data_IF_109923339748
#
_entry.id   IF_109923339748
#
_cell.length_a   1.000
_cell.length_b   1.000
_cell.length_c   1.000
_cell.angle_alpha   90.00
_cell.angle_beta   90.00
_cell.angle_gamma   90.00
#
_symmetry.space_group_name_H-M   'P 1'
#
loop_
_entity.id
_entity.type
_entity.pdbx_description
1 polymer ?
#
# COMPACT_ATOMS: atom_id res chain seq x y z
N UNK A 1 -15.21 2.73 16.15
CA UNK A 1 -15.20 1.36 15.96
C UNK A 1 -14.73 1.73 14.34
N UNK A 2 -13.61 0.08 14.50
CA UNK A 2 -13.06 -0.60 13.67
C UNK A 2 -13.77 -0.55 12.27
N UNK A 3 -13.58 -0.49 11.30
CA UNK A 3 -14.11 -0.80 9.77
C UNK A 3 -13.76 -2.39 9.55
N UNK A 4 -13.02 -3.40 10.58
CA UNK A 4 -12.98 -4.78 10.59
C UNK A 4 -14.10 -5.04 10.72
N UNK A 5 -15.37 -5.27 11.76
CA UNK A 5 -16.29 -5.30 12.64
C UNK A 5 -17.44 -5.53 11.50
N UNK A 6 -17.75 -5.07 10.59
CA UNK A 6 -18.84 -4.49 9.19
C UNK A 6 -19.55 -6.06 8.81
N UNK A 7 -20.87 -5.85 9.41
CA UNK A 7 -21.57 -7.20 8.79
C UNK A 7 -23.25 -6.64 7.52
N UNK A 8 -22.44 -5.27 7.61
CA UNK A 8 -23.69 -5.03 6.63
C UNK A 8 -24.92 -4.63 6.82
N UNK A 9 -24.79 -4.95 8.16
CA UNK A 9 -26.59 -4.48 8.56
C UNK A 9 -27.31 -3.12 8.13
N UNK A 10 -28.40 -2.68 8.73
CA UNK A 10 -28.91 -1.10 8.44
C UNK A 10 -28.12 -0.04 9.29
N UNK A 11 -27.78 -0.35 10.52
CA UNK A 11 -26.80 0.09 11.37
C UNK A 11 -25.27 0.73 10.64
N UNK A 12 -24.68 -0.46 10.07
CA UNK A 12 -23.70 -0.36 9.43
C UNK A 12 -23.37 0.65 8.71
N UNK A 13 -24.26 0.38 7.83
CA UNK A 13 -24.59 0.72 6.48
C UNK A 13 -25.04 2.88 6.53
N UNK A 14 -25.72 3.00 7.55
CA UNK A 14 -25.90 4.53 7.99
C UNK A 14 -24.47 4.94 8.56
N UNK A 15 -24.26 4.23 9.72
CA UNK A 15 -22.44 4.77 10.09
C UNK A 15 -21.61 5.13 9.49
N UNK A 16 -21.44 3.93 8.05
CA UNK A 16 -20.63 4.06 6.98
C UNK A 16 -21.11 5.79 6.13
N UNK A 17 -22.30 6.00 6.14
CA UNK A 17 -22.31 7.33 5.22
C UNK A 17 -22.36 8.35 5.96
N UNK A 18 -22.89 8.12 7.63
CA UNK A 18 -22.28 9.42 8.38
C UNK A 18 -21.06 9.53 8.43
N UNK A 19 -20.03 9.17 8.42
CA UNK A 19 -18.46 9.18 8.53
C UNK A 19 -18.34 9.81 7.35
N UNK A 20 -18.53 8.89 6.02
CA UNK A 20 -18.24 9.67 4.48
C UNK A 20 -19.11 11.44 4.79
N UNK A 21 -19.88 11.64 5.14
CA UNK A 21 -20.35 12.78 5.61
C UNK A 21 -19.61 13.67 6.33
N UNK A 22 -19.13 13.17 7.39
CA UNK A 22 -18.38 13.98 8.23
C UNK A 22 -17.27 14.22 7.63
N UNK A 23 -16.45 13.02 6.98
CA UNK A 23 -15.23 13.30 5.85
C UNK A 23 -15.41 14.11 5.05
N UNK A 24 -16.44 13.97 3.83
CA UNK A 24 -16.57 15.30 3.35
C UNK A 24 -16.22 16.59 3.96
N UNK A 25 -17.11 17.10 4.65
CA UNK A 25 -16.59 18.58 5.95
C UNK A 25 -15.59 18.64 6.13
N UNK A 26 -14.78 17.74 6.07
CA UNK A 26 -13.04 17.87 6.30
C UNK A 26 -12.28 18.30 5.15
N UNK A 27 -12.85 18.20 3.79
CA UNK A 27 -12.03 18.12 2.89
C UNK A 27 -12.14 19.52 1.90
N UNK A 28 -10.85 20.08 1.25
CA UNK A 28 -10.75 21.51 1.13
C UNK A 28 -11.90 22.06 0.03
N UNK A 29 -12.25 23.10 0.38
CA UNK A 29 -13.18 23.95 -0.36
C UNK A 29 -12.84 23.58 -2.20
N UNK A 30 -12.01 23.64 -2.55
CA UNK A 30 -11.27 23.78 -3.57
C UNK A 30 -11.94 22.21 -4.15
N UNK A 31 -11.86 20.97 -3.50
CA UNK A 31 -12.33 19.63 -4.01
C UNK A 31 -13.80 19.94 -4.12
N UNK A 32 -14.45 20.55 -2.59
CA UNK A 32 -16.10 20.66 -2.69
C UNK A 32 -16.67 21.64 -4.13
N UNK A 33 -15.69 22.21 -4.37
CA UNK A 33 -16.36 22.87 -5.71
C UNK A 33 -16.38 22.35 -6.89
N UNK A 34 -15.79 20.74 -6.84
CA UNK A 34 -15.27 19.93 -8.32
C UNK A 34 -16.23 18.82 -8.18
N UNK A 35 -16.78 18.95 -7.04
CA UNK A 35 -17.25 17.50 -6.65
C UNK A 35 -18.66 17.38 -6.03
N UNK A 36 -19.77 17.09 -6.12
CA UNK A 36 -20.99 17.14 -5.68
C UNK A 36 -21.10 15.90 -4.02
N UNK A 37 -21.53 16.45 -2.94
CA UNK A 37 -21.54 15.62 -1.84
C UNK A 37 -22.10 14.23 -1.86
N UNK A 38 -23.38 14.51 -2.89
CA UNK A 38 -24.03 13.10 -2.79
C UNK A 38 -23.26 11.89 -3.60
N UNK A 39 -22.66 12.36 -4.83
CA UNK A 39 -21.80 11.44 -5.92
C UNK A 39 -20.52 10.90 -4.91
N UNK A 40 -19.98 11.65 -4.04
CA UNK A 40 -18.78 11.54 -3.39
C UNK A 40 -19.34 10.36 -2.08
N UNK A 41 -20.01 10.90 -2.04
CA UNK A 41 -20.40 9.89 -0.51
C UNK A 41 -21.17 8.48 -1.16
N UNK A 42 -21.76 8.46 -2.19
CA UNK A 42 -22.44 6.96 -3.05
C UNK A 42 -21.40 6.48 -3.68
N UNK A 43 -20.49 7.46 -4.29
CA UNK A 43 -19.21 6.30 -5.36
C UNK A 43 -17.99 6.18 -3.76
N UNK A 44 -17.63 6.80 -2.95
CA UNK A 44 -16.99 5.67 -1.74
C UNK A 44 -17.67 5.04 -0.95
N UNK A 45 -19.38 4.88 -0.43
CA UNK A 45 -19.79 4.25 -0.25
C UNK A 45 -19.82 2.62 -0.69
N UNK A 46 -20.22 2.85 -2.38
CA UNK A 46 -20.42 1.79 -3.11
C UNK A 46 -18.62 0.59 -2.94
N UNK A 47 -17.32 1.77 -3.46
CA UNK A 47 -16.66 1.27 -3.59
C UNK A 47 -16.13 0.52 -1.42
N UNK A 48 -16.53 0.90 -0.63
CA UNK A 48 -16.29 0.49 0.59
C UNK A 48 -16.76 -0.44 0.86
N UNK A 49 -17.89 -0.34 0.27
CA UNK A 49 -19.32 -1.56 1.00
C UNK A 49 -18.42 -2.48 0.42
N UNK A 50 -17.94 -3.09 -0.52
CA UNK A 50 -17.51 -4.03 -1.15
C UNK A 50 -17.15 -5.21 -0.40
N UNK A 51 -17.39 -6.50 -0.57
CA UNK A 51 -16.78 -7.73 -0.15
C UNK A 51 -15.13 -7.93 0.30
N UNK A 52 -14.49 -6.83 -0.99
CA UNK A 52 -13.30 -7.19 -1.57
C UNK A 52 -12.38 -6.03 -0.76
N UNK A 53 -13.46 -4.71 -0.94
CA UNK A 53 -12.45 -3.66 0.31
C UNK A 53 -12.66 -3.56 1.52
N UNK A 54 -13.73 -3.87 2.21
CA UNK A 54 -13.70 -4.98 3.82
C UNK A 54 -12.80 -5.46 4.28
N UNK A 55 -12.38 -7.02 3.67
CA UNK A 55 -11.53 -7.85 3.39
C UNK A 55 -9.85 -6.90 3.15
N UNK A 56 -9.78 -5.99 2.17
CA UNK A 56 -8.66 -5.23 2.04
C UNK A 56 -8.41 -4.52 3.45
N UNK A 57 -9.07 -3.85 4.27
CA UNK A 57 -8.72 -3.31 5.19
C UNK A 57 -9.13 -3.89 6.48
N UNK A 58 -9.25 -5.27 6.79
CA UNK A 58 -9.27 -5.88 7.66
C UNK A 58 -8.29 -6.30 7.59
N UNK A 59 -7.44 -7.11 6.57
CA UNK A 59 -6.12 -7.61 6.05
C UNK A 59 -4.99 -7.34 6.95
N UNK A 60 -4.68 -7.61 8.00
CA UNK A 60 -3.14 -7.25 8.58
C UNK A 60 -2.21 -8.52 7.95
N UNK A 61 -1.32 -8.16 6.91
CA UNK A 61 -0.37 -8.83 6.17
C UNK A 61 0.69 -9.35 6.99
N UNK A 62 0.88 -9.07 8.24
CA UNK A 62 2.12 -9.68 9.38
C UNK A 62 1.47 -10.94 9.62
N UNK A 63 0.27 -11.36 10.12
CA UNK A 63 0.05 -12.45 10.03
C UNK A 63 0.25 -13.64 9.29
N UNK A 64 0.41 -13.36 8.23
CA UNK A 64 0.81 -13.71 6.86
C UNK A 64 2.15 -14.45 7.18
N UNK A 65 2.85 -13.16 6.55
CA UNK A 65 4.06 -12.74 6.71
C UNK A 65 5.32 -13.91 7.61
N UNK A 66 4.31 -13.95 8.76
CA UNK A 66 5.36 -14.95 9.94
C UNK A 66 4.99 -16.25 9.52
N UNK A 67 4.03 -16.41 8.52
CA UNK A 67 4.20 -18.27 8.22
C UNK A 67 4.98 -18.13 6.63
N UNK A 68 5.55 -17.13 6.08
CA UNK A 68 6.33 -17.48 4.96
C UNK A 68 7.85 -17.95 5.59
N UNK A 69 8.15 -18.87 4.68
CA UNK A 69 9.20 -20.04 5.39
C UNK A 69 9.86 -19.98 3.91
N UNK A 70 10.14 -19.33 2.97
CA UNK A 70 11.33 -19.04 1.64
C UNK A 70 11.84 -17.43 2.00
N UNK A 71 12.66 -18.09 1.25
CA UNK A 71 14.10 -16.41 1.14
C UNK A 71 12.76 -15.74 0.63
N UNK A 72 13.14 -14.48 1.21
CA UNK A 72 12.63 -13.02 0.67
C UNK A 72 13.47 -12.09 0.55
N UNK A 73 13.51 -11.46 -0.56
CA UNK A 73 13.81 -9.82 -0.50
C UNK A 73 12.95 -8.66 -0.61
N UNK A 74 12.70 -7.79 0.21
CA UNK A 74 11.92 -7.01 0.43
C UNK A 74 12.30 -6.05 -0.24
N UNK A 75 11.99 -5.38 -0.66
CA UNK A 75 12.80 -3.91 -1.49
C UNK A 75 11.57 -2.99 -1.63
N UNK A 76 11.68 -1.39 -1.49
CA UNK A 76 10.89 -0.17 -1.94
C UNK A 76 12.01 1.00 -2.51
N UNK A 77 11.27 1.67 -3.00
CA UNK A 77 11.87 3.07 -3.55
C UNK A 77 11.93 4.09 -1.77
N UNK A 78 12.63 4.93 -1.85
CA UNK A 78 13.36 6.13 -1.02
C UNK A 78 12.02 6.88 -0.93
N UNK A 79 11.63 7.44 -2.12
CA UNK A 79 10.34 8.60 -2.45
C UNK A 79 8.83 8.20 -2.36
N UNK A 80 8.98 6.59 -2.38
CA UNK A 80 7.88 6.04 -2.45
C UNK A 80 6.47 7.02 -1.43
N UNK A 81 5.36 7.83 -2.58
CA UNK A 81 4.20 8.66 -1.51
C UNK A 81 3.20 7.32 -1.20
N UNK A 82 3.13 6.57 -1.23
CA UNK A 82 2.21 5.49 -1.51
C UNK A 82 2.28 4.82 -0.21
N UNK A 83 3.79 4.56 0.13
CA UNK A 83 4.04 3.29 1.02
C UNK A 83 5.47 3.15 1.41
N UNK A 84 5.52 4.40 2.40
CA UNK A 84 6.61 4.52 2.63
C UNK A 84 8.02 3.66 3.62
N UNK A 85 8.93 3.73 2.49
CA UNK A 85 9.67 2.77 2.29
C UNK A 85 10.48 2.03 4.38
N UNK A 86 10.73 3.07 5.05
CA UNK A 86 10.76 3.10 6.41
C UNK A 86 10.13 1.93 7.43
N UNK A 87 8.67 2.50 7.41
CA UNK A 87 7.49 1.94 7.94
C UNK A 87 7.35 0.70 6.97
N UNK A 88 7.46 0.25 5.64
CA UNK A 88 6.98 -0.72 5.20
C UNK A 88 8.45 -1.91 5.38
N UNK A 89 9.32 -1.53 5.14
CA UNK A 89 10.20 -2.68 5.49
C UNK A 89 10.78 -2.76 6.72
N UNK A 90 10.54 -1.84 7.32
CA UNK A 90 10.17 -2.30 9.20
C UNK A 90 9.53 -3.25 9.71
N UNK A 91 8.04 -3.09 9.15
CA UNK A 91 7.23 -4.12 9.06
C UNK A 91 7.50 -5.31 8.82
N UNK A 92 7.72 -5.49 7.59
CA UNK A 92 8.14 -7.19 6.77
C UNK A 92 9.11 -7.72 7.24
N UNK A 93 10.38 -6.81 8.22
CA UNK A 93 11.52 -7.17 8.86
C UNK A 93 10.59 -7.77 10.35
N UNK A 94 9.92 -7.14 10.65
CA UNK A 94 9.64 -7.35 12.23
C UNK A 94 8.46 -8.73 11.85
N UNK A 95 7.57 -8.98 11.08
CA UNK A 95 6.76 -10.23 10.43
C UNK A 95 7.67 -11.34 10.30
N UNK A 96 8.54 -11.25 9.34
CA UNK A 96 9.55 -12.26 9.36
C UNK A 96 10.53 -12.85 10.43
N UNK A 97 10.86 -12.21 11.21
CA UNK A 97 11.75 -12.08 12.80
C UNK A 97 10.98 -13.13 13.27
N UNK A 98 9.69 -12.56 13.90
CA UNK A 98 8.49 -13.33 14.59
C UNK A 98 8.17 -14.46 13.83
N UNK A 99 8.11 -15.07 12.75
CA UNK A 99 8.03 -15.76 11.89
C UNK A 99 9.27 -17.20 12.05
N UNK A 100 10.37 -16.55 12.45
CA UNK A 100 11.02 -16.86 12.57
C UNK A 100 11.90 -17.39 11.29
N UNK A 101 11.83 -16.62 10.05
CA UNK A 101 12.08 -16.48 9.09
C UNK A 101 13.13 -15.68 9.24
N UNK A 102 14.77 -16.01 9.06
CA UNK A 102 16.07 -14.99 8.71
C UNK A 102 16.25 -15.03 7.86
N UNK A 103 15.57 -15.65 6.57
CA UNK A 103 16.64 -16.28 5.21
C UNK A 103 15.73 -14.82 4.25
N UNK A 104 16.14 -13.24 4.97
CA UNK A 104 15.71 -12.16 4.25
C UNK A 104 16.46 -11.18 4.11
N UNK A 105 16.44 -10.31 3.03
CA UNK A 105 17.34 -9.22 2.34
C UNK A 105 16.01 -7.94 2.43
N UNK A 106 16.55 -7.20 2.46
CA UNK A 106 15.49 -5.59 3.07
C UNK A 106 16.56 -4.62 1.84
N UNK A 107 16.03 -3.35 0.60
CA UNK A 107 16.68 -2.79 0.76
C UNK A 107 16.03 -1.78 -0.15
N UNK A 108 16.26 -0.12 0.45
CA UNK A 108 15.71 0.79 -0.10
C UNK A 108 17.06 1.39 -1.42
N UNK A 109 15.99 1.73 -2.42
CA UNK A 109 16.17 2.38 -3.56
C UNK A 109 16.43 3.79 -3.30
N UNK A 110 17.48 4.38 -3.05
CA UNK A 110 17.86 6.46 -2.80
C UNK A 110 16.74 6.83 -4.30
N UNK A 111 15.96 7.98 -4.17
CA UNK A 111 15.45 8.32 -5.34
C UNK A 111 14.50 7.85 -6.30
N UNK A 112 14.06 6.79 -5.40
CA UNK A 112 13.19 6.12 -6.65
C UNK A 112 11.54 6.07 -5.80
N UNK A 113 10.30 6.41 -7.04
CA UNK A 113 9.23 6.07 -6.75
C UNK A 113 8.73 4.66 -6.18
N UNK A 114 7.29 4.82 -5.69
CA UNK A 114 6.53 3.81 -6.17
C UNK A 114 7.05 2.19 -6.47
N UNK A 115 6.60 2.80 -8.03
CA UNK A 115 7.56 1.87 -9.45
C UNK A 115 8.41 1.50 -9.16
N UNK A 116 9.28 1.82 -8.62
CA UNK A 116 10.74 1.87 -8.97
C UNK A 116 11.34 2.87 -9.96
N UNK A 117 11.32 4.01 -10.81
CA UNK A 117 11.51 4.85 -11.21
C UNK A 117 11.94 6.12 -10.89
N UNK A 118 13.38 6.40 -11.12
CA UNK A 118 14.16 7.44 -10.95
C UNK A 118 13.04 8.88 -10.85
N UNK A 119 12.86 9.34 -10.12
CA UNK A 119 11.77 10.92 -10.23
C UNK A 119 12.18 11.71 -8.76
N UNK A 120 12.05 12.80 -8.87
CA UNK A 120 12.18 13.81 -8.24
C UNK A 120 11.24 14.02 -6.88
N UNK A 121 9.65 13.74 -7.07
CA UNK A 121 9.13 13.96 -5.64
C UNK A 121 8.24 12.55 -5.82
N UNK A 122 8.05 11.75 -6.30
CA UNK A 122 7.74 10.43 -6.44
C UNK A 122 6.09 10.65 -6.04
N UNK A 123 5.65 11.62 -6.65
CA UNK A 123 4.50 11.87 -7.13
C UNK A 123 3.66 10.59 -7.96
N UNK A 124 2.57 10.42 -7.80
CA UNK A 124 2.19 9.52 -9.09
C UNK A 124 1.58 10.24 -10.49
N UNK A 125 1.70 11.88 -10.38
CA UNK A 125 1.41 12.41 -11.81
C UNK A 125 3.21 12.72 -12.37
N UNK A 126 4.39 12.39 -11.62
CA UNK A 126 5.48 12.06 -12.57
C UNK A 126 5.16 10.59 -13.39
N UNK A 127 4.62 9.71 -13.57
CA UNK A 127 4.81 8.73 -13.72
C UNK A 127 4.77 8.44 -14.85
N UNK A 128 3.57 8.87 -15.50
CA UNK A 128 3.68 8.75 -16.92
C UNK A 128 4.37 9.68 -17.40
N UNK A 129 5.03 10.49 -17.44
CA UNK A 129 6.29 11.42 -17.82
C UNK A 129 7.78 10.75 -17.86
N UNK A 130 7.72 10.06 -17.09
CA UNK A 130 9.43 9.26 -17.16
C UNK A 130 9.30 8.06 -17.91
N UNK A 131 10.24 8.04 -18.57
CA UNK A 131 10.41 7.44 -19.63
C UNK A 131 10.54 5.73 -19.19
N UNK A 132 11.73 5.77 -18.16
CA UNK A 132 11.75 4.99 -17.26
C UNK A 132 10.75 3.61 -16.68
N UNK A 133 10.66 2.68 -17.42
CA UNK A 133 9.59 1.30 -16.80
C UNK A 133 10.11 1.49 -15.43
N UNK A 134 11.09 0.79 -15.37
CA UNK A 134 11.68 0.44 -13.73
C UNK A 134 13.30 0.23 -14.14
N UNK A 135 13.72 1.26 -12.63
CA UNK A 135 15.20 1.37 -13.00
C UNK A 135 16.32 -0.10 -12.93
N UNK A 136 17.21 0.08 -13.77
CA UNK A 136 18.07 -0.95 -14.11
C UNK A 136 18.87 -1.56 -12.80
N UNK A 137 19.32 -0.59 -11.68
CA UNK A 137 19.51 -1.32 -10.85
C UNK A 137 19.05 -2.09 -10.04
N UNK A 138 17.67 -2.17 -9.79
CA UNK A 138 16.30 -3.07 -9.14
C UNK A 138 16.48 -4.05 -10.20
N UNK A 139 16.58 -4.08 -11.31
CA UNK A 139 16.08 -5.79 -11.93
C UNK A 139 17.21 -6.17 -11.97
N UNK A 140 19.03 -5.85 -11.61
CA UNK A 140 20.20 -6.31 -11.61
C UNK A 140 19.87 -7.06 -10.37
N UNK A 141 19.26 -6.23 -9.08
CA UNK A 141 19.79 -6.62 -8.15
C UNK A 141 18.46 -7.87 -7.53
N UNK A 142 17.24 -8.12 -7.87
CA UNK A 142 16.61 -9.02 -8.39
C UNK A 142 17.12 -10.12 -8.98
N UNK A 143 17.65 -9.83 -10.29
CA UNK A 143 18.40 -11.49 -10.96
C UNK A 143 19.75 -11.48 -10.24
N UNK A 144 20.09 -10.90 -9.55
CA UNK A 144 21.54 -11.56 -8.50
C UNK A 144 21.08 -11.74 -7.75
N UNK A 145 19.55 -11.49 -6.86
CA UNK A 145 19.33 -12.33 -6.02
C UNK A 145 19.06 -13.56 -6.03
N UNK A 146 17.90 -13.67 -6.97
CA UNK A 146 17.40 -14.75 -7.25
C UNK A 146 18.41 -15.72 -7.76
N UNK A 147 19.65 -15.57 -8.55
CA UNK A 147 20.74 -16.34 -9.39
C UNK A 147 21.52 -17.07 -7.31
N UNK A 148 21.13 -15.86 -6.28
CA UNK A 148 21.97 -16.23 -5.00
C UNK A 148 21.20 -17.55 -4.76
N UNK A 149 20.54 -17.78 -5.04
CA UNK A 149 18.91 -18.19 -4.29
C UNK A 149 19.19 -19.79 -5.01
N UNK A 150 19.25 -19.97 -6.20
CA UNK A 150 19.65 -20.94 -6.71
C UNK A 150 20.91 -21.28 -6.87
N UNK A 151 21.70 -21.38 -6.31
CA UNK A 151 23.13 -21.71 -5.80
C UNK A 151 23.88 -21.78 -4.59
N UNK A 152 22.53 -22.07 -3.74
CA UNK A 152 22.81 -22.52 -2.38
C UNK A 152 21.85 -23.87 -2.19
#
# INVERSE_FOLDING_TARGET
ESLSEWKGTEADRVTLRDRLSQLWEQYPILVKMKLKKDAFIRDQFNTIATPWYRQFLALDPAEYLKKVKCPVLAINGEKDTQVLAEKNLGAIKSALDKGRNYRYETKTYPGLNHLFQECETGRADEYGKIEQTLSLDVLSDITFWIRKQLNN
#
